data_IF_892753479598
#
_entry.id   IF_892753479598
#
_cell.length_a   1.000
_cell.length_b   1.000
_cell.length_c   1.000
_cell.angle_alpha   90.00
_cell.angle_beta   90.00
_cell.angle_gamma   90.00
#
_symmetry.space_group_name_H-M   'P 1'
#
loop_
_entity.id
_entity.type
_entity.pdbx_description
1 polymer ?
#
# COMPACT_ATOMS: atom_id res chain seq x y z
N UNK A 1 -9.80 17.38 5.77
CA UNK A 1 -9.05 15.82 5.78
C UNK A 1 -7.89 15.54 6.60
N UNK A 2 -8.35 14.75 8.01
CA UNK A 2 -6.80 14.41 8.23
C UNK A 2 -6.31 13.15 7.35
N UNK A 3 -4.94 12.65 6.40
CA UNK A 3 -4.44 12.00 6.12
C UNK A 3 -4.35 10.61 6.46
N UNK A 4 -4.63 9.48 5.82
CA UNK A 4 -4.54 8.04 6.39
C UNK A 4 -3.17 7.67 6.75
N UNK A 5 -2.63 7.42 7.61
CA UNK A 5 -1.87 6.84 7.93
C UNK A 5 -1.25 5.54 7.28
N UNK A 6 0.25 5.63 6.85
CA UNK A 6 0.67 4.78 5.58
C UNK A 6 1.98 4.08 6.13
N UNK A 7 1.77 2.80 6.24
CA UNK A 7 2.46 1.80 6.96
C UNK A 7 3.24 1.26 5.24
N UNK A 8 4.91 1.16 5.10
CA UNK A 8 5.70 0.71 4.61
C UNK A 8 4.99 -1.12 4.95
N UNK A 9 5.64 -2.10 4.13
CA UNK A 9 5.52 -3.30 5.06
C UNK A 9 5.89 -4.62 3.54
N UNK A 10 7.46 -5.28 4.21
CA UNK A 10 7.69 -6.05 3.12
C UNK A 10 7.79 -7.80 3.32
N UNK A 11 7.05 -7.46 4.88
CA UNK A 11 7.05 -9.45 5.19
C UNK A 11 5.78 -9.22 5.68
N UNK A 12 5.67 -10.99 6.63
CA UNK A 12 4.17 -11.05 6.81
C UNK A 12 4.17 -10.31 8.46
N UNK A 13 5.60 -10.91 9.46
CA UNK A 13 5.33 -10.03 10.57
C UNK A 13 5.27 -8.96 10.88
N UNK A 14 5.46 -7.95 9.87
CA UNK A 14 5.32 -6.14 9.85
C UNK A 14 3.94 -6.28 9.95
N UNK A 15 3.56 -6.59 8.56
CA UNK A 15 1.97 -6.49 8.51
C UNK A 15 1.24 -7.25 9.63
N UNK A 16 1.17 -7.92 10.03
CA UNK A 16 0.72 -9.04 11.42
C UNK A 16 0.55 -7.43 12.60
N UNK A 17 2.07 -7.51 12.78
CA UNK A 17 1.94 -6.10 13.70
C UNK A 17 1.19 -4.79 13.23
N UNK A 18 1.03 -4.53 11.83
CA UNK A 18 0.15 -3.40 11.92
C UNK A 18 -1.38 -3.81 12.00
N UNK A 19 -1.96 -4.85 11.50
CA UNK A 19 -3.09 -5.05 11.34
C UNK A 19 -3.33 -5.59 13.07
N UNK A 20 -2.92 -6.21 13.79
CA UNK A 20 -2.65 -6.22 15.47
C UNK A 20 -3.20 -4.37 15.84
N UNK A 21 -2.30 -3.56 16.13
CA UNK A 21 -1.89 -2.57 16.24
C UNK A 21 -3.38 -1.37 15.89
N UNK A 22 -3.43 -1.61 14.76
CA UNK A 22 -4.55 -0.53 14.08
C UNK A 22 -5.84 -0.77 14.37
N UNK A 23 -6.33 -2.36 14.48
CA UNK A 23 -7.40 -2.91 15.01
C UNK A 23 -7.41 -2.30 16.69
N UNK A 24 -6.44 -2.68 17.66
CA UNK A 24 -6.37 -2.94 19.31
C UNK A 24 -6.65 -1.04 19.24
N UNK A 25 -5.89 -0.15 18.55
CA UNK A 25 -6.25 1.47 18.35
C UNK A 25 -7.69 1.42 17.75
N UNK A 26 -8.29 1.20 16.95
CA UNK A 26 -9.60 1.60 15.92
C UNK A 26 -9.00 2.55 15.19
N UNK A 27 -8.02 2.50 14.56
CA UNK A 27 -6.95 3.62 13.35
C UNK A 27 -7.61 3.17 12.03
N UNK A 28 -7.94 3.78 11.22
CA UNK A 28 -8.18 3.60 9.68
C UNK A 28 -6.61 3.88 9.17
N UNK A 29 -5.88 2.61 8.66
CA UNK A 29 -4.76 2.71 8.33
C UNK A 29 -4.72 2.20 6.71
N UNK A 30 -3.51 2.53 5.78
CA UNK A 30 -3.31 1.87 4.58
C UNK A 30 -1.92 1.27 4.77
N UNK A 31 -1.40 -0.04 4.40
CA UNK A 31 -0.10 -0.87 4.33
C UNK A 31 0.35 -0.25 2.71
N UNK A 32 1.76 -0.20 2.44
CA UNK A 32 2.17 0.03 1.08
C UNK A 32 3.10 -0.84 0.91
N UNK A 33 3.81 -1.13 -0.25
CA UNK A 33 5.02 -2.16 -0.32
C UNK A 33 5.77 -1.21 -0.33
N UNK A 34 7.34 -1.68 -0.51
CA UNK A 34 8.58 -0.67 -0.42
C UNK A 34 8.63 -0.01 -2.02
N UNK A 35 9.30 0.55 -2.23
CA UNK A 35 9.14 1.57 -3.04
C UNK A 35 9.77 0.64 -4.25
N UNK A 36 8.85 0.68 -5.83
CA UNK A 36 9.06 -0.22 -6.73
C UNK A 36 9.39 -1.80 -6.71
N UNK A 37 8.36 -2.23 -5.38
CA UNK A 37 8.36 -3.75 -5.36
C UNK A 37 7.76 -4.29 -6.57
N UNK A 38 6.73 -3.81 -6.68
CA UNK A 38 6.19 -4.35 -7.94
C UNK A 38 6.86 -4.28 -9.04
N UNK A 39 7.94 -3.78 -9.61
CA UNK A 39 8.72 -4.09 -10.78
C UNK A 39 10.16 -5.13 -10.28
N UNK A 40 9.65 -5.51 -8.95
CA UNK A 40 11.15 -6.53 -8.35
C UNK A 40 10.40 -7.41 -8.59
N UNK A 41 9.28 -7.44 -7.17
CA UNK A 41 8.71 -9.10 -6.59
C UNK A 41 7.88 -9.14 -7.68
N UNK A 42 6.71 -8.33 -8.51
CA UNK A 42 5.96 -8.22 -8.73
C UNK A 42 5.05 -8.54 -8.19
N UNK A 43 3.42 -8.29 -8.84
CA UNK A 43 1.94 -8.25 -8.37
C UNK A 43 1.68 -9.53 -7.58
N UNK A 44 2.34 -10.98 -8.06
CA UNK A 44 1.66 -12.33 -7.13
C UNK A 44 2.47 -11.74 -5.68
N UNK A 45 3.48 -11.46 -5.63
CA UNK A 45 4.40 -11.43 -4.00
C UNK A 45 3.58 -10.81 -3.34
N UNK A 46 3.10 -9.19 -3.86
CA UNK A 46 2.36 -8.58 -2.84
C UNK A 46 0.86 -9.15 -2.55
N UNK A 47 0.05 -9.52 -3.99
CA UNK A 47 -1.53 -10.06 -3.74
C UNK A 47 -0.89 -11.99 -2.28
N UNK A 48 0.15 -12.27 -2.21
CA UNK A 48 0.77 -13.48 -1.27
C UNK A 48 0.47 -12.89 0.12
N UNK A 49 1.44 -11.57 0.12
CA UNK A 49 1.43 -11.32 1.50
C UNK A 49 0.42 -10.39 2.07
N UNK A 50 -0.24 -10.01 1.39
CA UNK A 50 -2.05 -9.33 1.66
C UNK A 50 -2.89 -9.88 1.68
N UNK A 51 -2.41 -11.52 1.39
CA UNK A 51 -4.48 -12.14 1.01
C UNK A 51 -5.38 -11.88 2.17
N UNK A 52 -4.67 -12.18 3.74
CA UNK A 52 -5.88 -11.67 4.91
C UNK A 52 -5.61 -10.42 5.12
N UNK A 53 -5.13 -9.32 4.62
CA UNK A 53 -5.09 -8.21 4.91
C UNK A 53 -6.36 -7.63 4.61
N UNK A 54 -7.19 -7.19 6.05
CA UNK A 54 -8.38 -6.47 5.59
C UNK A 54 -7.99 -4.85 5.55
N UNK A 55 -6.57 -4.46 5.52
CA UNK A 55 -6.66 -2.88 5.21
C UNK A 55 -6.40 -2.37 3.81
N UNK A 56 -6.46 -1.67 3.11
CA UNK A 56 -6.00 -1.08 2.06
C UNK A 56 -4.79 -1.38 1.75
N UNK A 57 -4.53 -1.55 0.39
CA UNK A 57 -2.84 -2.63 0.42
C UNK A 57 -2.72 -1.66 -0.96
N UNK A 58 -1.34 -0.60 -1.30
CA UNK A 58 -0.89 0.04 -2.37
C UNK A 58 0.54 -0.89 -3.15
N UNK A 59 0.52 -1.27 -4.37
CA UNK A 59 1.47 -1.75 -5.02
C UNK A 59 2.20 -0.55 -5.35
N UNK A 60 3.52 -0.33 -4.83
CA UNK A 60 4.28 0.75 -5.87
C UNK A 60 4.82 0.56 -6.95
N UNK A 61 4.62 0.34 -8.16
CA UNK A 61 5.26 -0.24 -9.33
C UNK A 61 6.00 0.94 -10.06
N UNK A 62 6.80 1.77 -9.43
CA UNK A 62 7.30 2.96 -9.86
C UNK A 62 6.75 3.18 -11.47
N UNK A 63 7.95 3.24 -12.20
CA UNK A 63 7.86 3.70 -13.86
C UNK A 63 6.82 2.90 -14.69
N UNK A 64 6.80 1.39 -14.14
CA UNK A 64 6.82 0.37 -15.62
C UNK A 64 5.02 0.46 -15.25
N UNK A 65 4.14 1.12 -16.02
CA UNK A 65 3.18 0.87 -16.44
C UNK A 65 2.26 -0.63 -16.56
N UNK A 66 2.78 -1.43 -17.20
CA UNK A 66 3.11 -3.10 -17.68
C UNK A 66 2.65 -3.66 -15.88
N UNK A 67 3.42 -3.33 -15.45
CA UNK A 67 3.56 -4.35 -13.81
C UNK A 67 2.26 -3.12 -13.21
N UNK A 68 2.05 -2.05 -13.34
CA UNK A 68 0.81 -1.62 -12.77
C UNK A 68 -0.69 -2.38 -13.18
N UNK A 69 -0.76 -2.50 -14.74
CA UNK A 69 -1.66 -2.99 -14.91
C UNK A 69 -1.97 -4.95 -14.32
N UNK A 70 -0.88 -5.25 -14.93
CA UNK A 70 -1.26 -6.72 -14.20
C UNK A 70 -1.79 -6.38 -12.87
N UNK A 71 -1.03 -6.17 -11.96
CA UNK A 71 -1.58 -5.46 -10.54
C UNK A 71 -3.34 -5.17 -10.10
N UNK A 72 -3.36 -4.49 -11.29
CA UNK A 72 -4.87 -4.02 -11.28
C UNK A 72 -5.61 -5.23 -11.57
N UNK A 73 -5.00 -5.55 -12.58
CA UNK A 73 -6.28 -6.81 -13.02
C UNK A 73 -6.46 -8.06 -12.00
N UNK A 74 -4.90 -8.40 -11.11
CA UNK A 74 -5.41 -9.39 -10.40
C UNK A 74 -6.11 -8.96 -9.07
N UNK A 75 -6.53 -7.36 -9.23
CA UNK A 75 -7.42 -7.17 -7.87
C UNK A 75 -6.82 -6.41 -6.21
N UNK A 76 -5.52 -5.70 -6.89
CA UNK A 76 -4.61 -5.28 -5.81
C UNK A 76 -5.60 -3.96 -5.90
N UNK A 77 -6.07 -2.82 -4.56
CA UNK A 77 -6.80 -1.98 -3.75
C UNK A 77 -6.83 -0.69 -4.61
N UNK A 78 -5.46 -0.53 -4.48
CA UNK A 78 -4.15 0.37 -5.55
C UNK A 78 -2.56 0.41 -6.13
N UNK A 79 -2.49 0.62 -6.96
CA UNK A 79 -1.15 1.06 -7.38
C UNK A 79 -0.53 2.28 -7.37
N UNK A 80 0.75 2.54 -6.67
CA UNK A 80 1.76 4.14 -7.29
C UNK A 80 2.42 3.67 -8.40
N UNK A 81 2.34 4.24 -9.67
CA UNK A 81 2.98 4.92 -10.64
C UNK A 81 2.88 5.96 -11.62
N UNK A 82 4.35 6.32 -11.32
CA UNK A 82 5.01 7.74 -12.15
C UNK A 82 5.19 7.11 -13.75
N UNK A 83 4.11 7.58 -14.37
CA UNK A 83 3.87 7.10 -15.66
C UNK A 83 3.45 8.54 -16.68
N UNK A 84 3.92 8.51 -18.01
CA UNK A 84 3.43 9.48 -18.40
C UNK A 84 1.91 9.80 -18.80
N UNK A 85 1.61 11.21 -19.11
CA UNK A 85 0.20 11.16 -19.14
C UNK A 85 -0.66 10.24 -19.57
N UNK A 86 -0.42 9.47 -20.67
CA UNK A 86 -1.55 9.04 -21.45
C UNK A 86 -1.40 7.45 -20.55
N UNK A 87 -0.38 7.05 -20.16
CA UNK A 87 0.04 5.63 -19.57
C UNK A 87 -0.89 5.42 -18.55
N UNK A 88 -0.85 6.95 -17.56
CA UNK A 88 -1.81 7.10 -16.26
C UNK A 88 -3.14 6.89 -16.98
N UNK A 89 -3.74 7.36 -17.73
CA UNK A 89 -5.02 7.92 -18.22
C UNK A 89 -5.53 6.39 -18.46
N UNK A 90 -4.55 5.45 -18.93
CA UNK A 90 -5.49 4.08 -19.55
C UNK A 90 -5.18 3.12 -18.37
N UNK A 91 -4.11 3.84 -17.09
CA UNK A 91 -4.39 2.63 -15.75
C UNK A 91 -5.36 3.35 -15.26
N UNK A 92 -6.03 4.27 -15.04
CA UNK A 92 -7.08 4.86 -14.46
C UNK A 92 -8.26 4.01 -14.84
N UNK A 93 -8.60 4.57 -16.17
CA UNK A 93 -9.53 3.39 -16.91
C UNK A 93 -9.51 1.76 -16.67
N UNK A 94 -8.51 1.35 -16.49
CA UNK A 94 -8.37 0.01 -15.91
C UNK A 94 -8.60 -0.16 -14.66
N UNK A 95 -8.28 0.79 -13.55
CA UNK A 95 -8.50 0.81 -12.15
C UNK A 95 -9.96 0.96 -11.88
N UNK A 96 -10.98 2.05 -13.00
CA UNK A 96 -12.22 1.80 -12.85
C UNK A 96 -12.83 0.32 -12.86
N UNK A 97 -12.21 -0.44 -13.84
CA UNK A 97 -13.09 -1.33 -14.35
C UNK A 97 -13.01 -2.42 -13.61
N UNK A 98 -11.71 -2.68 -12.50
CA UNK A 98 -11.42 -3.85 -11.88
C UNK A 98 -11.33 -3.08 -10.54
N UNK A 99 -11.95 -2.11 -9.78
CA UNK A 99 -12.63 -1.63 -8.08
C UNK A 99 -11.15 -1.10 -7.89
N UNK A 100 -9.66 -1.00 -8.48
CA UNK A 100 -9.01 -0.41 -7.79
C UNK A 100 -8.73 1.08 -7.93
N UNK A 101 -7.60 1.75 -7.61
CA UNK A 101 -7.00 3.26 -7.57
C UNK A 101 -5.52 3.12 -8.30
N UNK A 102 -5.26 4.53 -8.55
CA UNK A 102 -3.97 4.83 -9.66
C UNK A 102 -3.43 5.88 -8.46
N UNK A 103 -2.38 5.55 -8.01
CA UNK A 103 -2.16 7.17 -7.09
C UNK A 103 -0.45 7.43 -8.25
N UNK A 104 -0.14 8.74 -8.81
CA UNK A 104 0.96 9.06 -9.26
C UNK A 104 2.00 9.39 -8.72
N UNK A 105 1.70 9.89 -7.13
CA UNK A 105 3.00 10.02 -6.19
C UNK A 105 2.51 8.80 -4.86
N UNK A 106 3.58 8.47 -4.62
CA UNK A 106 3.78 7.45 -3.50
C UNK A 106 3.47 8.54 -1.92
N UNK A 107 1.98 7.82 -1.10
CA UNK A 107 1.81 8.27 -0.18
C UNK A 107 3.04 8.54 0.93
N UNK A 108 3.52 9.24 1.77
CA UNK A 108 4.35 9.68 3.26
C UNK A 108 4.30 7.82 3.98
N UNK A 109 4.78 7.28 3.88
CA UNK A 109 4.51 6.27 4.71
C UNK A 109 5.69 5.61 5.76
N UNK A 110 5.41 5.25 6.99
CA UNK A 110 5.90 5.29 7.87
C UNK A 110 7.20 3.61 7.59
N UNK A 111 8.03 3.61 7.46
CA UNK A 111 9.18 2.09 7.85
C UNK A 111 9.60 2.06 8.84
N UNK A 112 8.93 0.44 9.36
CA UNK A 112 9.29 -0.20 10.77
C UNK A 112 10.90 -0.15 10.86
N UNK A 113 11.63 0.02 11.68
CA UNK A 113 12.64 -0.07 12.48
C UNK A 113 12.63 -1.63 12.49
N UNK A 114 13.77 -2.32 12.70
CA UNK A 114 14.15 -3.62 12.34
C UNK A 114 14.09 -4.57 13.85
N UNK A 115 13.95 -3.21 15.34
CA UNK A 115 13.89 -3.30 16.44
C UNK A 115 13.14 -2.26 17.22
N UNK A 116 12.42 -2.79 17.99
CA UNK A 116 11.60 -1.66 18.53
C UNK A 116 10.24 -0.96 17.69
N UNK A 117 9.89 -1.92 16.60
CA UNK A 117 8.70 -1.75 15.92
C UNK A 117 7.35 -1.11 16.22
N UNK A 118 7.22 -2.00 17.23
CA UNK A 118 5.67 -2.11 17.79
C UNK A 118 5.11 -0.84 18.98
N UNK A 119 6.34 0.12 19.62
CA UNK A 119 6.19 1.44 19.92
C UNK A 119 6.51 2.45 19.43
N UNK A 120 7.23 2.05 17.92
CA UNK A 120 7.29 3.49 16.67
C UNK A 120 6.04 3.56 16.32
N UNK A 121 5.62 2.32 15.81
CA UNK A 121 4.32 2.58 15.18
C UNK A 121 2.67 2.78 15.63
N UNK A 122 2.97 2.42 17.37
CA UNK A 122 1.93 3.05 18.20
C UNK A 122 1.59 4.13 17.84
N UNK A 123 2.92 5.20 18.18
CA UNK A 123 3.17 6.35 18.47
C UNK A 123 3.10 6.98 17.17
N UNK A 124 3.14 6.47 15.82
CA UNK A 124 3.08 6.68 14.88
C UNK A 124 1.42 6.99 14.81
N UNK A 125 0.76 5.66 14.47
CA UNK A 125 -1.04 5.96 14.73
C UNK A 125 -1.97 6.85 15.39
N UNK A 126 -1.09 6.70 16.87
CA UNK A 126 -1.82 7.83 17.95
C UNK A 126 -1.98 9.04 17.22
N UNK A 127 -0.54 9.63 16.30
CA UNK A 127 -0.97 11.38 15.90
C UNK A 127 -2.07 11.41 14.93
N UNK A 128 -2.91 9.98 14.69
CA UNK A 128 -4.65 10.09 13.34
C UNK A 128 -5.07 9.62 14.05
N UNK A 129 -5.99 10.62 15.22
CA UNK A 129 -7.24 9.86 16.11
C UNK A 129 -7.93 9.31 15.17
N UNK A 130 -8.71 8.30 15.53
CA UNK A 130 -9.72 7.98 14.63
C UNK A 130 -10.64 8.89 14.23
N UNK A 131 -11.17 8.70 13.13
CA UNK A 131 -12.52 10.17 12.58
C UNK A 131 -13.74 9.33 12.95
#
# INVERSE_FOLDING_TARGET
>A
MHAVPCITVACMHDLKLVMAMAASLRVNCTVVSPPGAGCVMGAPWWMALVADCPLPALLDCGQAAGYAACALRMGVSGVIAHVSVAQHRALVSLAQMTGGHVMEQRPASLDLPPRDAAPVLERYLRAFPAG
#
